data_IF_417510904034
#
_entry.id   IF_417510904034
#
_cell.length_a   1.000
_cell.length_b   1.000
_cell.length_c   1.000
_cell.angle_alpha   90.00
_cell.angle_beta   90.00
_cell.angle_gamma   90.00
#
_symmetry.space_group_name_H-M   'P 1'
#
loop_
_entity.id
_entity.type
_entity.pdbx_description
1 polymer ?
#
# COMPACT_ATOMS: atom_id res chain seq x y z
N UNK A 1 -1.28 -27.07 6.96
CA UNK A 1 -2.06 -26.57 6.91
C UNK A 1 -3.13 -26.47 7.80
N UNK A 2 -3.39 -27.07 8.48
CA UNK A 2 -4.91 -27.12 9.52
C UNK A 2 -4.63 -26.22 10.67
N UNK A 3 -3.29 -25.62 11.34
CA UNK A 3 -3.11 -24.65 12.12
C UNK A 3 -3.23 -23.17 11.51
N UNK A 4 -2.85 -22.76 10.04
CA UNK A 4 -2.99 -21.87 9.49
C UNK A 4 -4.49 -21.10 9.12
N UNK A 5 -5.05 -22.52 8.65
CA UNK A 5 -6.78 -22.38 8.78
C UNK A 5 -7.58 -22.21 10.04
N UNK A 6 -6.83 -23.01 11.16
CA UNK A 6 -7.68 -22.02 12.69
C UNK A 6 -7.10 -21.03 12.65
N UNK A 7 -5.93 -20.71 12.76
CA UNK A 7 -5.64 -19.11 12.52
C UNK A 7 -6.24 -18.09 12.30
N UNK A 8 -6.50 -18.44 10.53
CA UNK A 8 -7.41 -16.95 10.32
C UNK A 8 -8.53 -17.18 10.14
N UNK A 9 -9.54 -19.03 10.88
CA UNK A 9 -10.72 -18.88 10.98
C UNK A 9 -11.77 -19.49 9.32
N UNK A 10 -10.60 -20.15 8.66
CA UNK A 10 -10.69 -20.54 7.35
C UNK A 10 -12.47 -21.34 7.64
N UNK A 11 -12.48 -22.20 8.83
CA UNK A 11 -14.19 -22.68 8.67
C UNK A 11 -15.20 -22.16 9.39
N UNK A 12 -14.89 -20.72 9.70
CA UNK A 12 -16.09 -19.63 10.04
C UNK A 12 -16.42 -18.44 8.88
N UNK A 13 -15.60 -18.30 8.45
CA UNK A 13 -15.42 -17.84 7.05
C UNK A 13 -15.87 -18.40 5.72
N UNK A 14 -15.82 -19.86 5.91
CA UNK A 14 -16.31 -20.81 4.91
C UNK A 14 -15.14 -20.62 3.70
N UNK A 15 -14.12 -20.49 3.54
CA UNK A 15 -12.90 -20.30 2.35
C UNK A 15 -12.02 -21.36 2.87
N UNK A 16 -11.65 -21.42 1.59
CA UNK A 16 -10.45 -22.52 1.41
C UNK A 16 -8.85 -21.74 1.10
N UNK A 17 -7.80 -22.37 1.63
CA UNK A 17 -6.18 -21.64 1.16
C UNK A 17 -6.25 -21.66 -0.48
N UNK A 18 -6.67 -22.22 -1.47
CA UNK A 18 -6.45 -21.82 -2.51
C UNK A 18 -7.64 -20.64 -3.00
N UNK A 19 -9.07 -20.50 -2.21
CA UNK A 19 -9.58 -19.23 -2.07
C UNK A 19 -8.76 -17.51 -1.72
N UNK A 20 -8.37 -17.91 -0.44
CA UNK A 20 -7.73 -16.91 -0.32
C UNK A 20 -6.34 -15.94 -0.70
N UNK A 21 -5.91 -17.32 -1.72
CA UNK A 21 -4.35 -16.89 -1.75
C UNK A 21 -4.86 -16.15 -3.67
N UNK A 22 -6.40 -16.46 -4.39
CA UNK A 22 -6.97 -16.04 -5.46
C UNK A 22 -7.15 -14.66 -4.92
N UNK A 23 -7.87 -14.11 -3.95
CA UNK A 23 -8.61 -13.20 -3.24
C UNK A 23 -7.37 -12.20 -3.07
N UNK A 24 -6.39 -13.04 -2.62
CA UNK A 24 -5.18 -12.04 -2.11
C UNK A 24 -4.77 -11.45 -3.72
N UNK A 25 -4.43 -12.00 -4.47
CA UNK A 25 -3.98 -11.37 -5.87
C UNK A 25 -5.16 -10.92 -6.57
N UNK A 26 -6.54 -11.11 -6.36
CA UNK A 26 -7.62 -10.22 -7.25
C UNK A 26 -7.57 -8.67 -6.34
N UNK A 27 -7.18 -8.54 -5.05
CA UNK A 27 -6.99 -7.35 -4.42
C UNK A 27 -6.06 -6.43 -4.41
N UNK A 28 -4.69 -7.44 -4.65
CA UNK A 28 -3.26 -6.95 -4.90
C UNK A 28 -3.39 -6.20 -6.80
N UNK A 29 -4.12 -6.66 -7.53
CA UNK A 29 -3.78 -6.26 -8.74
C UNK A 29 -5.06 -5.14 -8.87
N UNK A 30 -6.27 -5.40 -8.13
CA UNK A 30 -7.21 -3.82 -7.90
C UNK A 30 -6.25 -2.76 -7.63
N UNK A 31 -5.21 -2.79 -6.52
CA UNK A 31 -4.65 -2.13 -6.01
C UNK A 31 -3.26 -1.63 -6.37
N UNK A 32 -2.57 -2.55 -7.77
CA UNK A 32 -1.20 -2.30 -8.13
C UNK A 32 -1.11 -0.97 -9.02
N UNK A 33 -2.18 0.01 -9.22
CA UNK A 33 -2.43 0.85 -10.17
C UNK A 33 -1.31 2.24 -9.54
N UNK A 34 -1.20 1.79 -7.96
CA UNK A 34 -0.80 2.86 -6.70
C UNK A 34 0.41 2.42 -6.98
N UNK A 35 1.26 1.67 -7.74
CA UNK A 35 2.53 0.98 -7.73
C UNK A 35 3.22 2.24 -8.75
N UNK A 36 2.71 2.60 -10.00
CA UNK A 36 2.83 3.27 -11.17
C UNK A 36 2.16 4.61 -10.44
N UNK A 37 1.31 5.43 -10.03
CA UNK A 37 0.72 6.47 -9.45
C UNK A 37 1.27 7.41 -8.71
N UNK A 38 1.93 6.98 -7.84
CA UNK A 38 2.75 7.21 -6.63
C UNK A 38 3.82 8.01 -6.78
N UNK A 39 5.32 7.19 -7.88
CA UNK A 39 6.46 7.83 -8.47
C UNK A 39 5.69 9.31 -9.29
N UNK A 40 4.80 8.57 -9.66
CA UNK A 40 4.30 9.22 -10.90
C UNK A 40 4.17 11.06 -10.42
N UNK A 41 3.33 11.12 -9.41
CA UNK A 41 2.76 12.08 -8.31
C UNK A 41 3.85 13.29 -7.55
N UNK A 42 4.46 12.28 -6.93
CA UNK A 42 5.59 12.66 -5.95
C UNK A 42 6.90 12.82 -7.05
N UNK A 43 7.35 12.56 -8.13
CA UNK A 43 8.32 13.00 -8.58
C UNK A 43 7.76 14.38 -8.90
N UNK A 44 6.81 14.99 -9.78
CA UNK A 44 6.39 16.23 -9.63
C UNK A 44 7.17 16.97 -8.35
N UNK A 45 6.79 16.41 -7.29
CA UNK A 45 7.56 17.86 -6.14
C UNK A 45 8.86 17.38 -6.20
N UNK A 46 9.52 16.77 -7.02
CA UNK A 46 11.10 16.51 -6.99
C UNK A 46 11.39 15.36 -6.38
N UNK A 47 10.83 14.32 -5.86
CA UNK A 47 11.49 13.21 -5.79
C UNK A 47 11.52 12.23 -6.63
N UNK A 48 12.76 11.59 -6.34
CA UNK A 48 13.03 9.92 -6.68
C UNK A 48 12.22 9.34 -6.92
N UNK A 49 11.43 8.77 -8.55
CA UNK A 49 10.48 8.34 -8.60
C UNK A 49 10.89 6.36 -8.36
N UNK A 50 12.12 6.01 -8.32
CA UNK A 50 12.53 4.87 -7.82
C UNK A 50 12.81 4.30 -6.56
N UNK A 51 12.93 5.36 -5.66
CA UNK A 51 12.82 5.28 -3.90
C UNK A 51 11.45 5.61 -3.95
N UNK A 52 10.54 6.16 -4.42
CA UNK A 52 9.49 6.39 -3.66
C UNK A 52 8.76 5.24 -4.45
N UNK A 53 8.66 4.89 -5.36
CA UNK A 53 7.96 3.38 -5.90
C UNK A 53 8.95 2.10 -4.89
N UNK A 54 10.07 1.98 -4.40
CA UNK A 54 10.73 1.32 -3.25
C UNK A 54 9.87 0.48 -2.02
N UNK A 55 10.35 2.46 -1.80
CA UNK A 55 9.15 2.98 -0.32
C UNK A 55 7.85 2.25 -0.43
N UNK A 56 6.64 2.94 -1.18
CA UNK A 56 5.77 2.77 -1.63
C UNK A 56 5.51 0.95 -1.23
N UNK A 57 6.00 0.32 -2.07
CA UNK A 57 5.73 -1.19 -2.15
C UNK A 57 5.97 -2.04 -0.62
N UNK A 58 7.47 -1.27 -0.35
CA UNK A 58 8.01 -1.93 0.96
C UNK A 58 6.88 -1.54 2.10
N UNK A 59 6.67 0.06 2.63
CA UNK A 59 5.94 0.04 3.39
C UNK A 59 4.34 -0.65 3.11
N UNK A 60 3.66 -0.74 1.79
CA UNK A 60 2.24 -1.26 2.18
C UNK A 60 2.56 -3.11 2.25
N UNK A 61 3.24 -3.64 1.73
CA UNK A 61 4.03 -4.75 2.06
C UNK A 61 4.08 -5.07 3.98
N UNK A 62 4.77 -4.21 4.25
CA UNK A 62 4.81 -4.27 5.91
C UNK A 62 3.40 -4.07 6.31
N UNK A 63 2.89 -3.47 6.04
CA UNK A 63 1.64 -2.56 6.79
C UNK A 63 0.60 -3.95 6.66
N UNK A 64 0.57 -4.49 5.24
CA UNK A 64 -0.67 -5.61 5.00
C UNK A 64 -0.17 -6.80 5.89
N UNK A 65 1.19 -7.26 5.94
CA UNK A 65 2.13 -7.90 7.18
C UNK A 65 1.55 -8.14 8.22
N UNK A 66 1.45 -6.60 8.99
CA UNK A 66 0.91 -6.09 10.62
C UNK A 66 -0.29 -6.62 10.25
N UNK A 67 -1.19 -6.51 9.67
CA UNK A 67 -2.45 -6.15 9.38
C UNK A 67 -3.11 -7.92 9.64
N UNK A 68 -2.18 -8.61 8.61
CA UNK A 68 -2.77 -9.89 8.43
C UNK A 68 -1.96 -10.68 9.35
N UNK A 69 -0.98 -10.99 9.39
CA UNK A 69 -0.24 -11.63 10.56
C UNK A 69 -0.47 -11.31 12.13
N UNK A 70 -0.45 -10.06 12.43
CA UNK A 70 -0.36 -9.59 14.07
C UNK A 70 -1.93 -9.63 14.57
N UNK A 71 -2.47 -8.43 13.76
CA UNK A 71 -4.00 -7.73 13.65
C UNK A 71 -4.94 -9.00 13.09
N UNK A 72 -4.90 -9.99 12.19
CA UNK A 72 -6.05 -10.92 11.42
C UNK A 72 -7.03 -10.12 11.05
N UNK A 73 -6.39 -9.42 10.45
CA UNK A 73 -7.83 -8.34 10.17
C UNK A 73 -7.21 -8.41 8.62
N UNK A 74 -8.38 -8.90 7.56
CA UNK A 74 -8.37 -8.93 5.85
C UNK A 74 -8.37 -7.97 5.43
N UNK A 75 -7.67 -6.52 6.02
CA UNK A 75 -7.29 -5.31 5.12
C UNK A 75 -5.94 -4.85 4.32
N UNK A 76 -5.94 -4.91 2.95
CA UNK A 76 -4.84 -4.41 2.44
C UNK A 76 -4.92 -3.12 2.54
N UNK A 77 -3.50 -2.49 2.97
CA UNK A 77 -3.33 -0.75 3.07
C UNK A 77 -2.22 -0.67 2.18
N UNK A 78 -2.74 0.40 1.92
CA UNK A 78 -1.30 1.33 0.78
C UNK A 78 -1.39 2.62 1.26
N UNK A 79 -0.61 3.20 0.72
CA UNK A 79 -0.25 4.68 0.69
C UNK A 79 -1.36 5.58 0.22
N UNK A 80 -2.42 6.43 1.19
CA UNK A 80 -3.36 7.13 1.07
C UNK A 80 -3.12 8.05 -0.51
N UNK A 81 -3.54 8.08 -1.43
CA UNK A 81 -3.55 9.12 -2.47
C UNK A 81 -4.09 10.58 -2.43
N UNK A 82 -4.57 10.36 -1.67
CA UNK A 82 -5.26 12.05 -1.34
C UNK A 82 -4.13 12.90 -0.92
N UNK A 83 -3.38 12.56 -0.30
CA UNK A 83 -2.69 13.06 1.07
C UNK A 83 -0.94 13.72 -0.13
N UNK A 84 -0.83 12.40 -1.16
CA UNK A 84 0.49 12.67 -1.84
C UNK A 84 0.03 13.83 -3.19
N UNK A 85 -1.15 13.67 -2.82
CA UNK A 85 -1.31 14.90 -3.92
C UNK A 85 -1.54 16.18 -4.05
N UNK A 86 -2.18 16.28 -2.28
CA UNK A 86 -2.60 17.75 -1.59
C UNK A 86 -0.73 17.97 -1.82
N UNK A 87 0.06 17.07 -1.44
CA UNK A 87 1.42 17.57 -0.43
C UNK A 87 2.26 18.39 -2.08
N UNK A 88 2.06 17.12 -3.06
CA UNK A 88 2.42 17.66 -4.17
C UNK A 88 2.00 18.52 -5.22
N UNK A 89 0.86 18.98 -5.34
CA UNK A 89 0.19 19.84 -5.75
C UNK A 89 -0.31 21.28 -5.35
N UNK A 90 -0.92 21.00 -4.17
CA UNK A 90 -0.94 22.14 -3.45
C UNK A 90 0.66 22.58 -2.62
N UNK A 91 1.49 21.98 -1.47
CA UNK A 91 2.27 22.75 -0.64
C UNK A 91 3.40 22.18 -1.78
N UNK A 92 3.85 21.95 -2.59
CA UNK A 92 4.96 21.78 -3.59
C UNK A 92 4.73 23.21 -4.63
N UNK A 93 3.70 22.73 -5.34
CA UNK A 93 3.62 23.28 -6.42
C UNK A 93 2.82 24.67 -6.57
N UNK A 94 1.61 24.68 -5.85
CA UNK A 94 0.80 25.89 -4.87
C UNK A 94 1.59 26.87 -4.26
N UNK A 95 1.95 26.52 -3.43
CA UNK A 95 2.65 26.99 -2.04
C UNK A 95 3.74 27.32 -2.20
N UNK A 96 4.73 26.71 -3.03
CA UNK A 96 5.85 27.03 -3.21
C UNK A 96 7.25 26.34 -2.71
N UNK A 97 6.96 25.52 -1.96
CA UNK A 97 7.82 24.86 -0.63
C UNK A 97 8.45 23.85 -1.46
N UNK A 98 9.87 23.56 -1.18
CA UNK A 98 10.70 23.07 -1.61
C UNK A 98 11.01 21.61 -0.92
N UNK A 99 10.67 20.27 -1.59
CA UNK A 99 10.97 19.00 -1.20
C UNK A 99 12.54 18.68 -1.85
N UNK A 100 13.41 18.14 -1.02
CA UNK A 100 13.31 17.79 0.85
C UNK A 100 13.33 19.98 1.50
N UNK A 101 12.69 19.60 2.56
CA UNK A 101 12.52 20.53 3.35
C UNK A 101 14.15 20.53 4.19
N UNK A 102 14.94 20.64 3.83
CA UNK A 102 15.95 20.93 4.64
C UNK A 102 16.26 22.48 5.02
N UNK A 103 16.06 22.38 6.47
CA UNK A 103 16.25 23.79 7.35
C UNK A 103 18.11 23.87 7.41
#
# INVERSE_FOLDING_TARGET
MEKISQYFGFQKSGTTFKTEISAGFATFFTMSYIIFVQPMVLSVAGMDAGAVFTATCFASALACFIMGIYANYPIAQAPLMGENFFFTYTVVLTMGYSWPIIE
#
